data_IF_729567350058
#
_entry.id   IF_729567350058
#
_cell.length_a   1.000
_cell.length_b   1.000
_cell.length_c   1.000
_cell.angle_alpha   90.00
_cell.angle_beta   90.00
_cell.angle_gamma   90.00
#
_symmetry.space_group_name_H-M   'P 1'
#
loop_
_entity.id
_entity.type
_entity.pdbx_description
1 polymer ?
#
# COMPACT_ATOMS: atom_id res chain seq x y z
N UNK A 1 -2.69 -4.52 -14.57
CA UNK A 1 -1.25 -3.86 -14.79
C UNK A 1 -0.62 -4.21 -13.59
N UNK A 2 0.52 -4.59 -13.59
CA UNK A 2 2.19 -4.72 -12.25
C UNK A 2 2.25 -3.54 -12.17
N UNK A 3 3.11 -3.23 -10.94
CA UNK A 3 3.54 -1.81 -10.32
C UNK A 3 5.23 -2.32 -10.59
N UNK A 4 5.82 -1.49 -10.42
CA UNK A 4 7.29 -1.39 -10.53
C UNK A 4 7.93 -0.85 -9.13
N UNK A 5 8.37 -1.43 -8.40
CA UNK A 5 8.79 -0.67 -7.28
C UNK A 5 10.34 -1.11 -6.88
N UNK A 6 11.21 0.11 -6.74
CA UNK A 6 12.41 0.18 -6.83
C UNK A 6 12.41 1.51 -5.29
N UNK A 7 13.96 0.94 -4.60
CA UNK A 7 14.29 2.06 -4.00
C UNK A 7 15.91 2.16 -4.16
N UNK A 8 15.83 3.63 -3.85
CA UNK A 8 17.19 4.33 -3.80
C UNK A 8 17.32 5.27 -2.85
N UNK A 9 18.61 4.38 -2.15
CA UNK A 9 19.10 5.42 -0.95
C UNK A 9 19.61 6.83 -0.95
N UNK A 10 18.72 7.05 -0.38
CA UNK A 10 19.29 8.89 -0.07
C UNK A 10 18.30 9.96 -0.98
N UNK A 11 17.82 9.10 -2.15
CA UNK A 11 16.08 9.51 -2.92
C UNK A 11 14.68 8.82 -2.11
N UNK A 12 14.67 7.55 -2.23
CA UNK A 12 13.56 7.03 -1.57
C UNK A 12 13.04 6.04 -2.52
N UNK A 13 11.66 5.88 -2.17
CA UNK A 13 10.83 4.60 -3.43
C UNK A 13 10.75 5.58 -4.61
N UNK A 14 10.94 4.74 -6.08
CA UNK A 14 11.28 4.54 -7.15
C UNK A 14 9.35 3.60 -7.24
N UNK A 15 8.43 4.29 -7.66
CA UNK A 15 6.79 3.52 -8.18
C UNK A 15 6.62 3.75 -9.42
N UNK A 16 6.59 2.87 -10.40
CA UNK A 16 6.42 2.83 -11.54
C UNK A 16 7.50 4.18 -12.21
N UNK A 17 9.03 4.44 -12.19
CA UNK A 17 9.79 5.03 -12.18
C UNK A 17 9.57 6.59 -11.76
N UNK A 18 8.52 7.02 -10.75
CA UNK A 18 8.41 8.19 -10.28
C UNK A 18 8.71 8.48 -9.15
N UNK A 19 9.30 9.18 -8.52
CA UNK A 19 10.09 9.20 -6.85
C UNK A 19 9.00 9.51 -6.30
N UNK A 20 8.55 8.92 -5.01
CA UNK A 20 7.46 9.41 -4.31
C UNK A 20 8.35 9.83 -3.26
N UNK A 21 7.89 11.39 -2.84
CA UNK A 21 8.88 12.12 -1.84
C UNK A 21 8.32 11.78 -0.39
N UNK A 22 9.42 12.24 0.70
CA UNK A 22 9.59 11.31 1.96
C UNK A 22 9.42 9.84 2.70
N UNK A 23 9.89 8.89 1.69
CA UNK A 23 9.99 7.82 1.70
C UNK A 23 11.09 7.03 1.92
N UNK A 24 12.36 8.12 2.09
CA UNK A 24 13.92 8.09 1.77
C UNK A 24 13.69 7.28 3.47
N UNK A 25 13.88 6.32 3.85
CA UNK A 25 13.11 5.65 5.22
C UNK A 25 13.04 4.03 5.09
N UNK A 26 13.62 3.82 6.67
CA UNK A 26 14.12 2.04 6.94
C UNK A 26 12.23 1.24 5.82
N UNK A 27 11.28 2.23 6.55
CA UNK A 27 9.76 1.22 6.14
C UNK A 27 10.11 1.47 5.21
N UNK A 28 10.27 1.98 4.06
CA UNK A 28 10.45 2.13 2.47
C UNK A 28 11.39 0.89 1.65
N UNK A 29 12.41 1.24 2.33
CA UNK A 29 13.25 0.15 2.63
C UNK A 29 13.40 -0.99 2.01
N UNK A 30 12.53 -1.66 3.46
CA UNK A 30 12.13 -2.77 4.11
C UNK A 30 11.41 -3.48 3.05
N UNK A 31 9.94 -2.66 2.78
CA UNK A 31 9.12 -3.06 1.43
C UNK A 31 9.94 -2.83 0.21
N UNK A 32 10.26 -2.28 -0.05
CA UNK A 32 11.24 -2.49 -1.49
C UNK A 32 11.98 -3.44 -1.67
N UNK A 33 12.97 -4.18 -0.67
CA UNK A 33 13.45 -4.90 -0.58
C UNK A 33 12.75 -6.41 -0.78
N UNK A 34 11.96 -5.73 0.32
CA UNK A 34 10.54 -7.57 0.23
C UNK A 34 10.05 -7.59 -1.54
N UNK A 35 9.88 -7.07 -2.49
CA UNK A 35 9.31 -7.20 -3.05
C UNK A 35 10.14 -6.91 -4.22
N UNK A 36 11.61 -6.75 -4.26
CA UNK A 36 12.27 -6.46 -5.13
C UNK A 36 12.57 -7.78 -6.38
N UNK A 37 12.65 -7.18 -7.36
CA UNK A 37 12.15 -8.30 -8.86
C UNK A 37 11.00 -8.78 -8.66
N UNK A 38 9.95 -8.37 -8.15
CA UNK A 38 8.42 -9.28 -7.77
C UNK A 38 7.68 -8.54 -8.61
N UNK A 39 6.19 -8.97 -9.28
CA UNK A 39 5.41 -8.39 -9.44
C UNK A 39 4.76 -7.47 -8.75
N UNK A 40 4.17 -6.22 -8.35
CA UNK A 40 3.67 -5.75 -7.22
C UNK A 40 2.23 -5.60 -7.67
N UNK A 41 1.18 -5.82 -6.90
CA UNK A 41 -0.02 -5.66 -6.78
C UNK A 41 -0.61 -4.41 -5.67
N UNK A 42 -0.96 -3.44 -6.11
CA UNK A 42 -0.96 -2.27 -4.86
C UNK A 42 -2.82 -2.32 -5.04
N UNK A 43 -3.11 -2.53 -3.60
CA UNK A 43 -4.37 -2.11 -3.20
C UNK A 43 -4.71 -1.71 -2.69
N UNK A 44 -6.14 -0.62 -2.60
CA UNK A 44 -6.55 0.23 -1.64
C UNK A 44 -8.02 -0.30 -1.10
N UNK A 45 -8.21 -0.20 -0.19
CA UNK A 45 -9.05 -0.49 1.19
C UNK A 45 -9.66 0.28 2.12
N UNK A 46 -10.40 -0.09 2.66
CA UNK A 46 -10.85 0.95 4.07
C UNK A 46 -10.53 -0.31 5.16
N UNK A 47 -10.61 -1.28 5.41
CA UNK A 47 -9.58 -2.18 6.48
C UNK A 47 -9.34 -3.58 5.76
N UNK A 48 -8.74 -3.84 6.87
CA UNK A 48 -8.24 -5.54 6.87
C UNK A 48 -8.67 -6.43 7.79
N UNK A 49 -9.62 -7.24 7.46
CA UNK A 49 -10.27 -8.00 7.97
C UNK A 49 -9.24 -9.19 9.21
N UNK A 50 -9.03 -9.16 10.55
CA UNK A 50 -8.54 -9.32 11.25
C UNK A 50 -9.22 -10.84 11.62
N UNK A 51 -9.63 -11.48 10.69
CA UNK A 51 -10.06 -12.76 10.81
C UNK A 51 -9.15 -14.33 10.37
N UNK A 52 -9.30 -15.36 10.66
CA UNK A 52 -8.92 -16.21 10.68
C UNK A 52 -8.08 -16.53 9.56
N UNK A 53 -8.30 -15.54 8.13
CA UNK A 53 -6.92 -15.49 6.88
C UNK A 53 -6.61 -14.34 6.78
N UNK A 54 -6.35 -13.27 7.90
CA UNK A 54 -4.85 -12.65 7.91
C UNK A 54 -4.10 -14.03 9.32
N UNK A 55 -4.28 -14.80 9.77
CA UNK A 55 -3.82 -15.74 10.13
C UNK A 55 -2.96 -16.53 9.23
N UNK A 56 -3.73 -16.45 8.52
CA UNK A 56 -2.93 -17.60 6.72
C UNK A 56 -1.69 -16.57 6.48
N UNK A 57 -1.91 -15.32 6.19
CA UNK A 57 -0.66 -14.45 5.98
C UNK A 57 0.93 -15.14 6.72
N UNK A 58 0.85 -15.54 7.38
CA UNK A 58 1.63 -16.29 8.57
C UNK A 58 2.16 -14.97 9.56
N UNK A 59 2.87 -15.27 10.41
CA UNK A 59 3.53 -14.07 11.03
C UNK A 59 3.87 -13.11 11.36
N UNK A 60 4.60 -12.99 10.29
CA UNK A 60 5.04 -11.45 9.18
C UNK A 60 4.58 -10.64 8.45
N UNK A 61 3.60 -9.65 9.15
CA UNK A 61 2.96 -8.33 8.37
C UNK A 61 3.44 -7.42 9.03
N UNK A 62 3.83 -6.76 8.19
CA UNK A 62 4.57 -4.73 8.48
C UNK A 62 3.27 -3.96 7.99
N UNK A 63 2.68 -3.15 8.57
CA UNK A 63 2.15 -1.91 8.43
C UNK A 63 3.01 -0.77 9.22
N UNK A 64 2.92 0.70 8.49
CA UNK A 64 3.16 1.59 8.76
C UNK A 64 2.33 3.12 7.88
N UNK A 65 2.35 3.80 9.16
CA UNK A 65 1.57 5.41 8.39
C UNK A 65 2.54 5.91 7.82
N UNK A 66 1.81 6.41 7.05
CA UNK A 66 2.32 7.73 6.00
C UNK A 66 1.63 8.91 5.70
N UNK A 67 2.39 10.31 5.78
CA UNK A 67 1.25 11.83 5.97
C UNK A 67 0.43 11.50 4.23
N UNK A 68 -0.53 12.83 4.35
CA UNK A 68 -1.22 12.24 3.53
C UNK A 68 -0.69 12.73 2.02
N UNK A 69 0.24 13.93 1.94
CA UNK A 69 1.43 13.94 0.60
C UNK A 69 1.53 12.60 0.16
N UNK A 70 2.60 11.95 0.69
CA UNK A 70 3.38 10.59 0.42
C UNK A 70 1.64 9.67 0.02
N UNK A 71 1.14 9.55 1.20
CA UNK A 71 0.19 8.65 0.65
C UNK A 71 -0.42 8.81 -0.74
N UNK A 72 -0.74 10.07 -1.16
CA UNK A 72 -1.34 10.32 -2.08
C UNK A 72 -0.78 10.56 -3.63
N UNK A 73 1.19 10.91 -3.55
CA UNK A 73 1.75 10.71 -4.63
C UNK A 73 1.99 9.12 -4.67
N UNK A 74 1.59 8.10 -3.72
CA UNK A 74 1.99 6.99 -4.10
C UNK A 74 0.57 6.26 -4.74
N UNK A 75 -0.87 6.40 -4.16
CA UNK A 75 -2.18 6.06 -5.05
C UNK A 75 -1.75 7.03 -6.80
N UNK A 76 -1.36 8.37 -6.84
CA UNK A 76 -1.26 8.74 -8.43
C UNK A 76 -0.60 7.84 -9.34
N UNK A 77 0.75 7.15 -8.93
CA UNK A 77 1.56 7.01 -9.36
C UNK A 77 1.30 5.69 -9.58
N UNK A 78 0.10 4.91 -9.20
CA UNK A 78 -0.16 3.56 -8.58
C UNK A 78 -1.05 2.92 -9.71
N UNK A 79 -0.64 2.06 -10.40
CA UNK A 79 -1.85 1.07 -11.07
C UNK A 79 -2.41 0.26 -10.04
N UNK A 80 -3.48 0.72 -9.35
CA UNK A 80 -4.48 0.21 -8.25
C UNK A 80 -5.42 -0.32 -8.17
N UNK A 81 -5.96 -1.36 -7.46
CA UNK A 81 -7.07 -1.58 -7.65
C UNK A 81 -7.52 -1.82 -6.47
N UNK A 82 -9.35 -1.32 -6.56
CA UNK A 82 -10.20 -1.05 -5.94
C UNK A 82 -10.31 -1.76 -4.96
N UNK A 83 -10.49 -2.57 -3.61
CA UNK A 83 -11.48 -3.34 -2.68
C UNK A 83 -11.95 -2.52 -1.96
N UNK A 84 -12.39 -1.15 -2.07
CA UNK A 84 -12.70 0.17 -1.30
C UNK A 84 -14.46 -0.08 -1.25
N UNK A 85 -14.96 -0.95 0.26
CA UNK A 85 -16.48 -0.99 0.38
C UNK A 85 -17.15 0.48 1.10
N UNK A 86 -16.21 1.47 1.35
CA UNK A 86 -16.98 2.20 2.17
C UNK A 86 -17.46 3.48 1.09
N UNK A 87 -18.46 3.21 0.66
CA UNK A 87 -19.05 4.29 -0.51
C UNK A 87 -18.55 6.40 0.05
N UNK A 88 -18.26 6.48 1.16
CA UNK A 88 -18.13 7.48 1.77
C UNK A 88 -16.56 8.10 1.50
N UNK A 89 -15.51 7.10 1.53
CA UNK A 89 -14.42 6.83 0.59
C UNK A 89 -14.14 6.93 -0.32
N UNK A 90 -15.02 6.81 -1.54
CA UNK A 90 -14.78 6.69 -2.72
C UNK A 90 -13.88 7.74 -3.54
N UNK A 91 -15.37 9.22 -3.16
CA UNK A 91 -14.80 10.45 -3.63
C UNK A 91 -13.72 11.30 -3.24
N UNK A 92 -13.31 11.16 -1.77
CA UNK A 92 -11.97 11.29 -1.43
C UNK A 92 -10.81 11.15 -1.50
N UNK A 93 -10.91 9.49 -1.83
CA UNK A 93 -9.69 8.38 -1.98
C UNK A 93 -9.53 8.86 -3.76
N UNK A 94 -10.62 8.91 -4.71
CA UNK A 94 -10.00 9.09 -5.73
C UNK A 94 -10.17 9.97 -6.35
N UNK A 95 -10.09 11.53 -5.60
CA UNK A 95 -9.59 12.90 -5.37
C UNK A 95 -7.80 12.55 -4.82
N UNK A 96 -7.61 12.09 -3.82
CA UNK A 96 -6.11 12.08 -3.77
C UNK A 96 -5.24 11.00 -4.66
N UNK A 97 -6.03 9.48 -5.29
CA UNK A 97 -5.43 9.20 -5.98
C UNK A 97 -5.35 9.58 -7.77
N UNK A 98 -5.72 10.86 -7.98
CA UNK A 98 -6.23 11.50 -9.37
C UNK A 98 -6.43 10.67 -10.08
N UNK A 99 -7.31 9.56 -9.16
CA UNK A 99 -7.87 8.34 -10.46
C UNK A 99 -8.96 7.73 -10.21
N UNK A 100 -10.00 7.33 -11.05
CA UNK A 100 -11.33 7.19 -10.07
C UNK A 100 -11.08 5.76 -9.46
N UNK A 101 -11.89 5.67 -8.32
CA UNK A 101 -11.76 4.36 -7.07
C UNK A 101 -13.18 4.17 -7.09
N UNK A 102 -13.46 3.00 -7.96
CA UNK A 102 -14.89 2.24 -7.51
C UNK A 102 -15.05 1.46 -6.46
N UNK A 103 -16.25 1.46 -5.80
CA UNK A 103 -16.59 0.52 -4.35
C UNK A 103 -16.45 -1.01 -5.21
N UNK A 104 -15.48 -1.63 -4.49
CA UNK A 104 -15.19 -2.91 -4.34
C UNK A 104 -15.29 -3.88 -3.52
N UNK A 105 -15.58 -5.06 -3.37
CA UNK A 105 -15.40 -6.33 -2.58
C UNK A 105 -14.06 -6.10 -1.11
N UNK A 106 -14.94 -5.75 0.11
CA UNK A 106 -13.31 -6.32 1.09
C UNK A 106 -12.71 -6.91 0.79
N UNK A 107 -10.87 -6.61 1.11
CA UNK A 107 -9.84 -7.90 1.26
C UNK A 107 -10.35 -9.51 2.15
N UNK A 108 -9.89 -10.48 1.55
CA UNK A 108 -10.08 -11.51 2.82
C UNK A 108 -8.63 -11.42 3.84
N UNK A 109 -7.51 -11.09 2.99
CA UNK A 109 -6.17 -10.91 3.98
C UNK A 109 -5.26 -10.31 2.54
N UNK A 110 -3.77 -10.19 3.17
CA UNK A 110 -2.91 -9.41 2.47
C UNK A 110 -1.96 -10.85 1.74
N UNK A 111 -2.38 -10.97 0.14
CA UNK A 111 -1.56 -11.89 -0.48
C UNK A 111 0.04 -11.40 -0.21
N UNK A 112 1.33 -12.83 -0.97
CA UNK A 112 2.37 -12.32 -0.96
C UNK A 112 2.64 -11.24 -2.59
N UNK A 113 3.32 -10.14 -2.72
CA UNK A 113 3.47 -9.39 -3.54
C UNK A 113 2.20 -8.28 -3.69
N UNK A 114 1.35 -8.08 -2.43
CA UNK A 114 0.62 -7.51 -2.56
C UNK A 114 0.87 -6.16 -1.14
N UNK A 115 0.76 -4.72 -1.25
CA UNK A 115 0.46 -4.16 -1.08
C UNK A 115 -0.85 -3.60 -0.66
N UNK A 116 -1.67 -3.68 0.79
CA UNK A 116 -2.51 -3.22 1.05
C UNK A 116 -2.57 -1.27 1.18
N UNK A 117 -2.93 -0.68 0.62
CA UNK A 117 -3.08 0.97 1.13
C UNK A 117 -4.62 0.97 2.00
N UNK A 118 -4.54 1.04 3.20
CA UNK A 118 -5.53 1.39 4.15
C UNK A 118 -5.99 2.32 4.02
N UNK A 119 -7.23 2.75 4.23
CA UNK A 119 -7.36 4.03 4.10
C UNK A 119 -8.38 4.52 4.96
N UNK A 120 -8.15 5.56 6.21
CA UNK A 120 -9.46 5.59 6.66
C UNK A 120 -10.05 7.45 7.05
N UNK A 121 -10.75 8.02 7.85
CA UNK A 121 -11.13 9.24 7.80
C UNK A 121 -11.67 9.77 9.04
N UNK A 122 -10.95 9.74 10.42
CA UNK A 122 -11.91 10.15 11.28
C UNK A 122 -12.71 11.65 11.32
N UNK A 123 -11.76 12.50 10.94
CA UNK A 123 -12.13 14.33 10.82
C UNK A 123 -11.37 14.81 10.53
N UNK A 124 -11.48 15.23 8.99
CA UNK A 124 -10.52 15.79 8.32
C UNK A 124 -9.71 15.30 7.09
N UNK A 125 -8.74 15.13 6.72
CA UNK A 125 -8.05 14.54 6.26
C UNK A 125 -7.96 13.44 5.62
N UNK A 126 -8.02 12.34 4.43
CA UNK A 126 -7.34 10.91 4.16
C UNK A 126 -6.51 10.51 5.50
N UNK A 127 -5.96 8.93 5.89
CA UNK A 127 -5.12 8.52 6.72
C UNK A 127 -4.65 7.54 5.79
N UNK A 128 -3.95 7.44 5.27
CA UNK A 128 -2.67 5.90 4.81
C UNK A 128 -2.33 5.47 5.83
N UNK A 129 -2.46 3.51 5.85
CA UNK A 129 -1.14 2.89 6.06
C UNK A 129 -1.34 1.95 5.25
N UNK A 130 0.05 1.86 4.63
CA UNK A 130 0.89 0.91 3.96
C UNK A 130 1.08 -0.52 4.90
N UNK A 131 0.21 -2.09 4.04
CA UNK A 131 0.75 -2.83 4.78
C UNK A 131 0.85 -3.68 3.62
N UNK A 132 1.45 -4.65 4.37
CA UNK A 132 2.11 -5.71 3.47
C UNK A 132 2.73 -7.06 4.48
N UNK A 133 2.50 -8.51 3.71
CA UNK A 133 2.78 -9.47 4.23
C UNK A 133 4.13 -9.94 3.28
N UNK A 134 5.15 -10.55 4.27
CA UNK A 134 6.76 -10.99 4.18
C UNK A 134 6.96 -12.78 4.94
N UNK A 135 8.22 -12.84 4.69
CA UNK A 135 8.36 -14.30 4.69
C UNK A 135 9.48 -14.15 5.37
N UNK A 136 9.91 -14.69 6.60
CA UNK A 136 11.17 -14.47 7.66
C UNK A 136 12.40 -14.77 6.78
N UNK A 137 12.83 -16.12 5.76
CA UNK A 137 14.05 -15.80 5.18
C UNK A 137 14.08 -14.82 4.16
N UNK A 138 12.96 -13.96 3.72
CA UNK A 138 13.19 -12.59 2.79
C UNK A 138 13.55 -11.38 3.73
N UNK A 139 13.66 -11.25 5.09
CA UNK A 139 13.92 -10.36 5.96
C UNK A 139 15.43 -10.04 6.11
N UNK A 140 16.41 -10.98 5.91
CA UNK A 140 17.40 -11.32 6.27
C UNK A 140 18.20 -10.94 4.90
N UNK A 141 18.81 -9.63 4.27
CA UNK A 141 20.26 -9.60 3.52
C UNK A 141 20.52 -8.45 3.97
#
# INVERSE_FOLDING_TARGET
MMNNIAFEKGIGLLLNNTIIAGTNNANWEALAQRLKDKPVKIVVTSELPLNGTMADCGPMFAAFNVDYDCGSAFLQNAALRSRLYSWRLLGPVSKAAGQMVNQGTPMSGVEDQTIAVVVSRATGQLNFAICYAYQEEEACV
#
